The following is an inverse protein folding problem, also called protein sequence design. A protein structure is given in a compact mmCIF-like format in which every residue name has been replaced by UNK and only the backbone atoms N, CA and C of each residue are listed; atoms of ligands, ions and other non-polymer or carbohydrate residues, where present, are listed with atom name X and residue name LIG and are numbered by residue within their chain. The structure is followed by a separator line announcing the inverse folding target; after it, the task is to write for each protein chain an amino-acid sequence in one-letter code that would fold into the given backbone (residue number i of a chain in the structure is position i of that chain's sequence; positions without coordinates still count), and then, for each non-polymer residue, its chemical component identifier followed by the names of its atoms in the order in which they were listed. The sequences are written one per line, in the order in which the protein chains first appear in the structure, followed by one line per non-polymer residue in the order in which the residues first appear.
data_IF_252147626488
#
_entry.id   IF_252147626488
#
_cell.length_a   1.000
_cell.length_b   1.000
_cell.length_c   1.000
_cell.angle_alpha   90.00
_cell.angle_beta   90.00
_cell.angle_gamma   90.00
#
_symmetry.space_group_name_H-M   'P 1'
#
loop_
_entity.id
_entity.type
_entity.pdbx_description
1 polymer ?
#
# COMPACT_ATOMS: atom_id res chain seq x y z
N UNK A 1 1.92 12.33 -3.39
CA UNK A 1 0.20 12.35 -2.53
C UNK A 1 -0.09 12.99 -4.11
N UNK A 2 -1.31 12.70 -4.45
CA UNK A 2 -2.55 13.46 -5.08
C UNK A 2 -2.00 13.44 -6.91
N UNK A 3 -0.39 12.76 -6.83
CA UNK A 3 -0.56 12.66 -8.58
C UNK A 3 -1.34 11.94 -9.44
N UNK A 4 -0.56 10.65 -10.11
CA UNK A 4 -1.29 9.78 -11.26
C UNK A 4 -2.11 8.88 -10.25
N UNK A 5 -3.65 8.24 -10.88
CA UNK A 5 -4.42 7.50 -10.35
C UNK A 5 -5.29 7.76 -9.42
N UNK A 6 -5.45 9.02 -8.47
CA UNK A 6 -6.21 9.77 -7.93
C UNK A 6 -7.04 11.44 -8.25
N UNK A 7 -8.13 11.40 -7.65
CA UNK A 7 -9.02 12.42 -8.33
C UNK A 7 -8.74 13.99 -7.16
N UNK A 8 -8.72 15.20 -7.38
CA UNK A 8 -9.12 16.14 -6.89
C UNK A 8 -10.97 16.56 -6.79
N UNK A 9 -12.35 16.05 -7.36
CA UNK A 9 -13.26 15.81 -7.54
C UNK A 9 -13.71 14.99 -6.15
N UNK A 10 -14.31 16.08 -5.02
CA UNK A 10 -15.02 14.97 -4.33
C UNK A 10 -16.08 14.12 -4.28
N UNK A 11 -16.76 14.16 -5.90
CA UNK A 11 -17.61 13.03 -5.98
C UNK A 11 -17.11 11.75 -6.61
N UNK A 12 -15.67 11.62 -6.76
CA UNK A 12 -14.95 10.69 -7.21
C UNK A 12 -14.57 9.37 -6.62
N UNK A 13 -14.41 7.81 -6.80
CA UNK A 13 -14.15 6.77 -6.18
C UNK A 13 -13.03 7.00 -5.56
N UNK A 14 -12.09 7.54 -6.08
CA UNK A 14 -10.61 8.20 -5.82
C UNK A 14 -10.30 9.24 -5.43
N UNK A 15 -11.57 10.04 -4.77
CA UNK A 15 -10.83 11.41 -4.00
C UNK A 15 -10.06 10.78 -3.29
N UNK A 16 -8.81 11.91 -3.21
CA UNK A 16 -8.18 11.72 -2.05
C UNK A 16 -7.73 12.22 -0.94
N UNK A 17 -9.11 13.68 -1.04
CA UNK A 17 -8.85 14.31 0.34
C UNK A 17 -8.60 15.57 -0.19
N UNK A 18 -8.57 16.61 0.92
CA UNK A 18 -8.45 17.56 0.96
C UNK A 18 -6.49 17.95 0.61
N UNK A 19 -6.11 17.38 1.56
CA UNK A 19 -4.39 17.13 2.14
C UNK A 19 -4.11 15.80 2.46
N UNK A 20 -2.89 15.30 2.77
CA UNK A 20 -2.40 14.82 2.89
C UNK A 20 -2.92 14.04 4.32
N UNK A 21 -3.36 12.94 4.16
CA UNK A 21 -3.53 12.62 6.20
C UNK A 21 -4.85 13.51 6.78
N UNK A 22 -6.01 13.61 5.29
CA UNK A 22 -7.03 14.70 5.88
C UNK A 22 -8.11 14.11 6.57
N UNK A 23 -8.14 12.53 6.34
CA UNK A 23 -9.12 11.72 6.80
C UNK A 23 -8.60 11.16 8.23
N UNK A 24 -9.64 11.23 9.32
CA UNK A 24 -9.09 10.99 10.54
C UNK A 24 -8.37 9.31 10.83
N UNK A 25 -9.13 8.51 10.12
CA UNK A 25 -8.07 7.16 10.25
C UNK A 25 -6.81 6.55 10.01
N UNK A 26 -6.87 7.93 8.63
CA UNK A 26 -5.50 7.57 8.13
C UNK A 26 -4.59 8.55 8.77
N UNK A 27 -4.43 9.79 9.65
CA UNK A 27 -3.82 10.44 10.70
C UNK A 27 -4.03 9.68 11.81
N UNK A 28 -4.48 8.70 12.27
CA UNK A 28 -4.49 7.76 13.65
C UNK A 28 -3.23 7.17 13.31
N UNK A 29 -3.62 6.32 12.08
CA UNK A 29 -2.79 4.80 11.39
C UNK A 29 -1.49 5.57 10.96
N UNK A 30 -0.97 6.91 10.26
CA UNK A 30 -0.16 7.04 10.29
C UNK A 30 0.64 8.04 11.39
N UNK A 31 0.08 8.18 12.56
CA UNK A 31 0.86 8.81 13.73
C UNK A 31 1.14 7.37 14.40
N UNK A 32 0.40 6.02 14.57
CA UNK A 32 0.30 4.80 15.47
C UNK A 32 2.08 4.14 14.14
N UNK A 33 1.62 3.90 12.86
CA UNK A 33 3.46 3.43 12.41
C UNK A 33 4.46 4.61 13.08
N UNK A 34 4.65 5.76 12.58
CA UNK A 34 5.20 6.70 13.10
C UNK A 34 6.15 6.54 14.24
N UNK A 35 4.89 6.52 15.33
CA UNK A 35 5.21 6.47 16.66
C UNK A 35 6.09 4.95 17.08
N UNK A 36 5.74 3.86 16.31
CA UNK A 36 6.91 2.47 16.07
C UNK A 36 7.69 2.34 15.17
N UNK A 37 8.11 3.41 14.98
CA UNK A 37 8.86 3.54 13.27
C UNK A 37 10.00 2.27 13.43
N UNK A 38 10.46 2.06 14.68
CA UNK A 38 11.77 1.46 14.75
C UNK A 38 11.38 -0.23 15.31
N UNK A 39 10.00 -0.30 15.53
CA UNK A 39 9.89 -1.47 15.80
C UNK A 39 8.93 -2.48 14.64
N UNK A 40 8.10 -2.05 14.13
CA UNK A 40 7.55 -2.25 12.75
C UNK A 40 8.56 -3.07 11.36
N UNK A 41 8.44 -3.86 11.35
CA UNK A 41 9.37 -4.16 10.13
C UNK A 41 8.65 -5.18 8.90
N UNK A 42 7.54 -4.78 9.05
CA UNK A 42 6.61 -5.35 8.05
C UNK A 42 5.35 -4.86 8.00
N UNK A 43 4.65 -4.22 6.97
CA UNK A 43 3.51 -3.38 6.61
C UNK A 43 2.93 -4.37 5.48
N UNK A 44 2.14 -5.03 5.80
CA UNK A 44 0.87 -5.63 5.03
C UNK A 44 -0.49 -5.35 5.19
N UNK A 45 -1.20 -4.73 3.89
CA UNK A 45 -2.05 -4.28 4.00
C UNK A 45 -3.47 -5.31 2.79
N UNK A 46 -4.52 -5.24 3.52
CA UNK A 46 -5.15 -6.64 2.79
C UNK A 46 -5.88 -5.86 1.94
N UNK A 47 -6.53 -6.10 0.42
CA UNK A 47 -7.65 -5.73 -0.04
C UNK A 47 -7.84 -6.59 -0.82
N UNK A 48 -9.00 -6.58 -1.86
CA UNK A 48 -10.07 -7.61 -2.64
C UNK A 48 -10.54 -6.53 -3.76
N UNK A 49 -10.55 -7.89 -4.91
CA UNK A 49 -10.09 -8.67 -5.43
C UNK A 49 -8.91 -8.40 -6.50
N UNK A 50 -8.52 -9.92 -7.07
CA UNK A 50 -7.84 -9.84 -7.87
C UNK A 50 -6.92 -11.10 -8.09
N UNK A 51 -6.58 -11.50 -6.92
CA UNK A 51 -5.68 -12.65 -6.53
C UNK A 51 -3.76 -12.12 -6.70
N UNK A 52 -3.82 -10.81 -6.13
CA UNK A 52 -2.41 -10.42 -6.14
C UNK A 52 -1.66 -9.93 -5.06
N UNK A 53 -0.48 -9.99 -5.12
CA UNK A 53 0.52 -9.77 -4.40
C UNK A 53 1.33 -8.55 -5.09
N UNK A 54 0.97 -7.77 -4.41
CA UNK A 54 1.71 -6.36 -4.70
C UNK A 54 2.94 -5.88 -4.04
N UNK A 55 4.03 -5.25 -4.53
CA UNK A 55 4.88 -4.44 -3.82
C UNK A 55 5.33 -3.14 -4.25
N UNK A 56 5.97 -2.08 -3.81
CA UNK A 56 6.16 -0.84 -3.83
C UNK A 56 6.65 -0.98 -5.44
N UNK A 57 6.59 0.63 -6.17
CA UNK A 57 5.54 1.84 -6.13
C UNK A 57 4.53 1.55 -6.48
N UNK A 58 3.33 1.92 -6.06
CA UNK A 58 2.36 2.20 -6.94
C UNK A 58 1.58 4.09 -7.75
N UNK A 59 2.43 4.66 -7.30
CA UNK A 59 2.83 5.90 -7.61
C UNK A 59 3.06 6.72 -8.63
N UNK A 60 4.29 6.33 -8.89
CA UNK A 60 5.05 6.32 -10.23
C UNK A 60 6.02 4.64 -10.75
N UNK A 61 6.35 4.90 -11.94
CA UNK A 61 6.52 3.65 -12.87
C UNK A 61 7.94 3.50 -12.36
N UNK A 62 9.01 3.45 -11.29
CA UNK A 62 9.71 3.39 -10.23
C UNK A 62 10.33 2.57 -9.42
N UNK A 63 11.00 1.67 -9.26
CA UNK A 63 11.37 0.35 -8.31
C UNK A 63 11.88 1.23 -7.11
N UNK A 64 12.03 0.32 -5.84
CA UNK A 64 12.59 0.53 -4.66
C UNK A 64 13.86 -0.12 -4.73
N UNK A 65 15.26 0.38 -3.97
CA UNK A 65 16.07 -0.19 -3.90
C UNK A 65 16.49 -1.91 -3.93
N UNK A 66 15.35 -2.13 -3.25
CA UNK A 66 15.30 -3.75 -2.02
C UNK A 66 14.39 -4.43 -3.42
N UNK A 67 13.90 -4.21 -4.67
CA UNK A 67 13.25 -4.30 -5.67
C UNK A 67 12.99 -6.13 -5.59
N UNK A 68 14.30 -6.61 -6.27
CA UNK A 68 14.46 -7.94 -5.83
C UNK A 68 13.83 -8.99 -4.70
N UNK A 69 14.35 -7.90 -3.44
CA UNK A 69 13.97 -8.96 -2.62
C UNK A 69 12.45 -8.86 -2.20
N UNK A 70 11.72 -7.76 -2.68
CA UNK A 70 10.85 -7.82 -2.53
C UNK A 70 9.76 -8.51 -3.36
N UNK A 71 10.11 -8.96 -4.36
CA UNK A 71 9.49 -9.62 -5.41
C UNK A 71 9.87 -10.95 -5.23
N UNK A 72 11.09 -11.47 -4.89
CA UNK A 72 11.60 -12.73 -4.14
C UNK A 72 9.98 -12.98 -2.80
N UNK A 73 10.21 -12.07 -1.95
CA UNK A 73 9.24 -12.31 -0.87
C UNK A 73 7.33 -12.42 -1.56
N UNK A 74 7.21 -11.93 -1.95
CA UNK A 74 6.00 -11.52 -2.83
C UNK A 74 6.06 -12.88 -3.32
N UNK A 75 6.77 -14.05 -4.00
CA UNK A 75 6.49 -14.74 -5.13
C UNK A 75 6.31 -16.47 -4.12
N UNK A 76 7.25 -15.55 -3.32
CA UNK A 76 7.20 -16.96 -2.14
C UNK A 76 5.77 -16.69 -1.43
N UNK A 77 5.05 -15.76 -0.58
CA UNK A 77 4.18 -15.76 -0.40
C UNK A 77 3.25 -16.37 -0.98
N UNK A 78 3.19 -15.64 -1.97
CA UNK A 78 2.05 -16.05 -3.43
C UNK A 78 2.09 -17.85 -3.49
N UNK A 79 2.80 -18.08 -3.33
CA UNK A 79 3.40 -19.56 -3.91
C UNK A 79 3.01 -20.49 -2.50
N UNK A 80 2.26 -19.50 -1.59
CA UNK A 80 1.93 -20.63 -0.59
C UNK A 80 0.34 -20.31 -0.21
N UNK A 81 -0.24 -18.93 -0.25
CA UNK A 81 -2.04 -18.90 -1.19
C UNK A 81 -2.32 -19.71 -2.13
N UNK A 82 -1.87 -21.01 -1.72
CA UNK A 82 -3.01 -22.17 -2.53
C UNK A 82 -4.28 -22.09 -2.33
N UNK A 83 -4.77 -22.41 -2.98
CA UNK A 83 -6.59 -22.65 -3.07
C UNK A 83 -6.21 -24.13 -2.99
N UNK A 84 -6.76 -24.18 -1.23
CA UNK A 84 -7.49 -25.54 -0.72
C UNK A 84 -8.63 -25.91 -1.65
N UNK A 85 -8.76 -26.81 -3.01
CA UNK A 85 -9.75 -26.73 -3.61
C UNK A 85 -9.52 -28.12 -3.57
#
# INVERSE_FOLDING_TARGET
WGGLGASTNPCEETYRGTKAFSEPETLATSNFILSKKNQIRLYLTLHSYGQYALIPYGYDVVYPPDYNDLLALANNAASKFVKYT
#
